data_IF_201385513880
#
_entry.id   IF_201385513880
#
_cell.length_a   1.000
_cell.length_b   1.000
_cell.length_c   1.000
_cell.angle_alpha   90.00
_cell.angle_beta   90.00
_cell.angle_gamma   90.00
#
_symmetry.space_group_name_H-M   'P 1'
#
loop_
_entity.id
_entity.type
_entity.pdbx_description
1 polymer ?
#
# COMPACT_ATOMS: atom_id res chain seq x y z
N UNK A 1 -1.34 12.01 10.04
CA UNK A 1 -2.68 12.19 9.76
C UNK A 1 -3.19 10.77 9.38
N UNK A 2 -4.11 10.07 10.09
CA UNK A 2 -4.61 9.03 10.19
C UNK A 2 -5.71 8.79 9.12
N UNK A 3 -5.90 7.87 8.26
CA UNK A 3 -6.83 7.56 7.37
C UNK A 3 -7.88 7.02 7.71
N UNK A 4 -8.48 7.81 8.39
CA UNK A 4 -10.42 7.25 8.75
C UNK A 4 -11.05 6.22 7.42
N UNK A 5 -11.01 5.07 7.31
CA UNK A 5 -11.99 4.32 6.52
C UNK A 5 -13.43 4.37 6.96
N UNK A 6 -14.12 4.55 6.82
CA UNK A 6 -15.51 4.30 6.80
C UNK A 6 -16.52 4.20 5.42
N UNK A 7 -16.97 3.11 5.65
CA UNK A 7 -17.94 2.62 4.50
C UNK A 7 -18.10 0.75 4.61
N UNK A 8 -19.12 0.57 5.28
CA UNK A 8 -19.97 -1.07 4.93
C UNK A 8 -19.36 -1.97 4.80
N UNK A 9 -19.42 -2.71 6.27
CA UNK A 9 -19.26 -3.81 7.06
C UNK A 9 -20.38 -4.19 7.06
N UNK A 10 -20.47 -5.40 6.10
CA UNK A 10 -21.41 -6.80 6.29
C UNK A 10 -20.74 -7.72 7.13
N UNK A 11 -21.85 -8.50 7.63
CA UNK A 11 -20.98 -9.81 8.63
C UNK A 11 -19.40 -10.22 8.21
N UNK A 12 -18.36 -9.66 8.79
CA UNK A 12 -17.53 -10.57 8.81
C UNK A 12 -16.46 -9.28 8.42
N UNK A 13 -16.25 -8.41 9.32
CA UNK A 13 -15.18 -7.29 8.85
C UNK A 13 -13.56 -7.83 9.02
N UNK A 14 -12.50 -8.59 8.14
CA UNK A 14 -11.27 -8.85 8.52
C UNK A 14 -10.47 -7.66 8.87
N UNK A 15 -10.03 -7.64 9.89
CA UNK A 15 -9.87 -6.29 10.40
C UNK A 15 -8.00 -6.67 9.78
N UNK A 16 -7.83 -5.74 8.75
CA UNK A 16 -6.67 -5.73 7.85
C UNK A 16 -5.42 -5.24 8.95
N UNK A 17 -6.22 -4.43 9.48
CA UNK A 17 -4.53 -3.44 10.50
C UNK A 17 -4.97 -3.53 12.27
N UNK A 18 -4.05 -4.96 12.77
CA UNK A 18 -4.06 -4.39 13.78
C UNK A 18 -2.75 -3.55 14.15
N UNK A 19 -2.95 -2.21 15.26
CA UNK A 19 -1.87 -1.66 15.65
C UNK A 19 -1.09 -2.01 16.71
N UNK A 20 -0.05 -1.36 16.88
CA UNK A 20 0.50 -2.07 18.25
C UNK A 20 1.19 -0.57 18.45
N UNK A 21 0.10 -0.70 20.32
CA UNK A 21 0.40 0.84 20.45
C UNK A 21 1.76 0.94 21.34
N UNK A 22 2.61 0.37 21.25
CA UNK A 22 4.19 0.85 21.71
C UNK A 22 4.60 0.85 20.26
N UNK A 23 4.16 0.87 19.46
CA UNK A 23 4.88 1.85 17.68
C UNK A 23 4.65 3.01 18.02
N UNK A 24 6.35 3.13 17.96
CA UNK A 24 6.57 4.74 17.33
C UNK A 24 6.62 5.20 16.04
N UNK A 25 5.61 5.84 15.87
CA UNK A 25 5.18 6.80 14.58
C UNK A 25 6.68 6.84 14.00
N UNK A 26 6.59 6.78 12.73
CA UNK A 26 7.84 7.23 12.09
C UNK A 26 7.76 8.74 11.35
N UNK A 27 9.09 9.23 11.39
CA UNK A 27 8.77 10.67 10.84
C UNK A 27 8.26 10.62 9.02
N UNK A 28 7.56 11.57 8.91
CA UNK A 28 7.97 11.73 7.98
C UNK A 28 8.97 12.77 7.16
N UNK A 29 9.85 11.94 6.60
CA UNK A 29 11.06 12.33 5.99
C UNK A 29 10.60 13.54 4.52
N UNK A 30 9.32 13.52 3.68
CA UNK A 30 9.05 14.40 2.54
C UNK A 30 8.40 15.21 3.01
N UNK A 31 8.36 15.66 4.45
CA UNK A 31 7.41 16.67 4.83
C UNK A 31 8.51 17.78 4.83
N UNK A 32 8.02 19.38 3.90
CA UNK A 32 9.29 20.64 3.89
C UNK A 32 9.62 19.96 2.80
N UNK A 33 9.87 19.10 1.84
CA UNK A 33 10.43 18.39 0.98
C UNK A 33 10.37 19.60 -0.38
N UNK A 34 11.46 19.99 -1.33
CA UNK A 34 10.87 20.58 -2.34
C UNK A 34 9.93 19.44 -3.25
N UNK A 35 9.26 19.99 -4.07
CA UNK A 35 8.97 19.14 -5.22
C UNK A 35 9.64 18.05 -6.07
N UNK A 36 9.19 17.19 -6.34
CA UNK A 36 9.83 16.28 -7.42
C UNK A 36 10.13 17.39 -9.00
N UNK A 37 11.37 16.44 -9.13
CA UNK A 37 11.75 17.40 -10.49
C UNK A 37 11.68 16.40 -11.84
N UNK A 38 12.40 15.27 -11.15
CA UNK A 38 12.47 14.38 -11.93
C UNK A 38 12.25 13.00 -11.74
N UNK A 39 11.53 11.65 -12.56
CA UNK A 39 11.30 9.99 -12.39
C UNK A 39 12.70 9.82 -11.27
N UNK A 40 12.22 8.78 -10.12
CA UNK A 40 13.03 7.83 -9.73
C UNK A 40 13.74 8.72 -8.45
N UNK A 41 13.14 9.87 -7.95
CA UNK A 41 13.69 10.51 -6.71
C UNK A 41 12.86 9.73 -5.35
N UNK A 42 11.57 9.44 -6.17
CA UNK A 42 10.95 9.01 -4.65
C UNK A 42 9.72 8.01 -5.09
N UNK A 43 9.52 6.92 -4.75
CA UNK A 43 9.08 5.90 -5.30
C UNK A 43 7.76 5.53 -3.77
N UNK A 44 6.30 5.40 -4.17
CA UNK A 44 5.22 5.45 -3.27
C UNK A 44 4.71 3.82 -3.55
N UNK A 45 4.35 3.04 -2.46
CA UNK A 45 3.85 1.83 -2.47
C UNK A 45 2.53 2.20 -2.25
N UNK A 46 1.97 0.79 -2.18
CA UNK A 46 -0.11 1.18 -1.91
C UNK A 46 0.17 -0.58 -2.17
N UNK A 47 -1.12 -1.18 -1.14
CA UNK A 47 -1.71 -2.22 -0.96
C UNK A 47 -3.22 -2.30 -1.07
N UNK A 48 -3.99 -3.42 -2.60
CA UNK A 48 -5.01 -3.12 -2.10
C UNK A 48 -5.87 -4.24 -2.76
N UNK A 49 -7.22 -4.46 -2.70
CA UNK A 49 -8.26 -5.80 -2.99
C UNK A 49 -8.63 -6.25 -3.91
N UNK A 50 -8.57 -7.09 -4.72
CA UNK A 50 -8.59 -6.38 -6.40
C UNK A 50 -9.90 -8.08 -6.10
N UNK A 51 -11.12 -7.88 -6.26
CA UNK A 51 -12.10 -8.63 -7.00
C UNK A 51 -11.80 -9.81 -8.09
N UNK A 52 -11.62 -10.89 -7.91
CA UNK A 52 -11.26 -11.78 -9.33
C UNK A 52 -12.84 -12.79 -9.65
N UNK A 53 -12.95 -12.60 -10.67
CA UNK A 53 -14.22 -13.77 -11.29
C UNK A 53 -14.07 -15.03 -10.50
N UNK A 54 -15.19 -15.22 -10.05
CA UNK A 54 -15.96 -16.45 -9.19
C UNK A 54 -15.99 -16.21 -7.84
N UNK A 55 -16.09 -15.02 -7.40
CA UNK A 55 -16.16 -14.93 -5.81
C UNK A 55 -14.82 -14.61 -5.00
N UNK A 56 -13.77 -15.30 -5.76
CA UNK A 56 -12.58 -14.85 -5.11
C UNK A 56 -11.86 -13.48 -5.12
N UNK A 57 -10.57 -13.07 -4.89
CA UNK A 57 -9.79 -11.61 -4.37
C UNK A 57 -8.55 -11.74 -3.99
N UNK A 58 -7.79 -11.07 -3.96
CA UNK A 58 -6.59 -11.29 -4.05
C UNK A 58 -6.27 -9.81 -3.98
N UNK A 59 -4.37 -9.84 -2.97
CA UNK A 59 -4.29 -8.63 -2.80
C UNK A 59 -2.97 -8.13 -3.93
N UNK A 60 -3.11 -6.84 -4.37
CA UNK A 60 -2.30 -6.05 -5.34
C UNK A 60 -1.27 -5.11 -4.62
N UNK A 61 -0.23 -5.56 -4.65
CA UNK A 61 0.97 -4.52 -4.01
C UNK A 61 1.62 -3.75 -5.39
N UNK A 62 2.02 -2.44 -5.52
CA UNK A 62 2.45 -1.61 -6.16
C UNK A 62 3.25 -0.77 -5.60
N UNK A 63 4.37 -0.55 -6.47
CA UNK A 63 5.53 0.48 -6.62
C UNK A 63 5.25 1.40 -7.57
N UNK A 64 4.65 2.79 -7.54
CA UNK A 64 4.81 4.03 -8.54
C UNK A 64 6.07 5.32 -8.16
N UNK A 65 6.61 5.33 -9.05
CA UNK A 65 7.05 6.70 -9.13
C UNK A 65 6.32 7.52 -9.22
N UNK A 66 6.93 8.47 -7.95
CA UNK A 66 6.01 9.99 -7.89
C UNK A 66 5.94 11.21 -8.72
N UNK A 67 6.66 10.85 -9.44
CA UNK A 67 7.10 12.12 -10.10
C UNK A 67 6.17 11.63 -11.66
N UNK A 68 6.74 10.44 -12.09
CA UNK A 68 6.42 10.27 -13.74
C UNK A 68 4.48 9.36 -13.64
N UNK A 69 4.41 9.38 -12.11
CA UNK A 69 2.87 8.03 -12.19
C UNK A 69 3.35 6.90 -12.79
N UNK A 70 4.17 6.25 -13.26
CA UNK A 70 4.67 5.24 -13.60
C UNK A 70 4.55 4.09 -12.81
N UNK A 71 4.24 2.75 -13.06
CA UNK A 71 4.35 1.79 -12.00
C UNK A 71 5.76 0.96 -12.51
N UNK A 72 6.57 1.13 -11.25
CA UNK A 72 7.66 0.92 -11.55
C UNK A 72 7.70 -1.18 -11.34
N UNK A 73 6.94 -1.63 -10.43
CA UNK A 73 6.68 -2.70 -10.16
C UNK A 73 5.55 -3.08 -9.29
N UNK A 74 5.34 -4.41 -9.32
CA UNK A 74 3.91 -5.01 -8.79
C UNK A 74 3.82 -6.53 -8.78
N UNK A 75 3.07 -6.97 -7.34
CA UNK A 75 2.66 -8.35 -6.95
C UNK A 75 1.19 -8.55 -6.64
N UNK A 76 0.87 -9.63 -6.98
CA UNK A 76 -0.37 -10.01 -6.57
C UNK A 76 -0.19 -11.24 -5.92
N UNK A 77 -0.82 -11.59 -4.54
CA UNK A 77 -1.11 -12.72 -3.33
C UNK A 77 -2.25 -12.92 -3.20
N UNK A 78 -2.60 -13.85 -2.48
CA UNK A 78 -3.83 -14.28 -2.24
C UNK A 78 -3.70 -14.68 -0.73
N UNK A 79 -3.12 -13.95 0.02
CA UNK A 79 -2.50 -13.72 1.31
C UNK A 79 -1.91 -12.59 2.05
N UNK A 80 -1.81 -11.76 3.08
CA UNK A 80 -0.73 -10.65 2.84
C UNK A 80 0.15 -10.17 4.08
N UNK A 81 1.62 -11.14 3.69
CA UNK A 81 2.32 -11.08 4.40
C UNK A 81 3.37 -9.89 4.02
N UNK A 82 4.48 -9.72 4.87
CA UNK A 82 4.87 -8.42 4.76
C UNK A 82 5.84 -8.70 3.44
N UNK A 83 5.79 -9.83 2.83
CA UNK A 83 6.93 -9.99 1.80
C UNK A 83 6.21 -9.43 0.57
N UNK A 84 4.84 -9.32 0.62
CA UNK A 84 4.54 -8.88 -0.69
C UNK A 84 4.48 -7.59 -1.39
N UNK A 85 5.14 -6.92 -0.64
CA UNK A 85 5.43 -5.64 -0.80
C UNK A 85 7.15 -5.57 -1.35
N UNK A 86 8.12 -6.22 -0.69
CA UNK A 86 9.59 -6.81 -0.82
C UNK A 86 9.34 -7.62 -2.33
N UNK A 87 8.80 -8.32 -2.83
CA UNK A 87 8.73 -9.03 -4.06
C UNK A 87 7.76 -7.43 -5.09
N UNK A 88 7.16 -6.90 -4.61
CA UNK A 88 6.52 -5.98 -5.42
C UNK A 88 7.98 -5.13 -6.26
N UNK A 89 9.47 -4.99 -5.08
CA UNK A 89 10.27 -4.12 -5.29
C UNK A 89 11.53 -4.57 -6.20
N UNK A 90 11.52 -5.94 -6.17
CA UNK A 90 12.57 -6.38 -6.53
C UNK A 90 12.19 -7.14 -7.82
#
# INVERSE_FOLDING_TARGET
>A
VGLRGAGALGAGAERTTQADPAAVVAENRLLGQPALTCPNQVWVGHITYLPLVGGHWCYLATWRDACSRRVVGWHLATQMPTEVVRTALE
#
